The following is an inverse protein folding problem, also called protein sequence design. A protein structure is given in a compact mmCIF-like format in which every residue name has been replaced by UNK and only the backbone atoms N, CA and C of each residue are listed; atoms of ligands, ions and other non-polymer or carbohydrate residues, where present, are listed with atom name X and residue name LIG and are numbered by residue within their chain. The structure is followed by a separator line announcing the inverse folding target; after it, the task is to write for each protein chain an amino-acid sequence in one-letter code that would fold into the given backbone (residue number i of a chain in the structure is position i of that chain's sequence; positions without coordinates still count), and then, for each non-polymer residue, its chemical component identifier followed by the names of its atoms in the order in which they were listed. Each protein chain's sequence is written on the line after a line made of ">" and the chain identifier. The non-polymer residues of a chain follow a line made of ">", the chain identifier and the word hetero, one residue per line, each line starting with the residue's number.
data_IF_667310546221
#
_entry.id   IF_667310546221
#
_cell.length_a   1.000
_cell.length_b   1.000
_cell.length_c   1.000
_cell.angle_alpha   90.00
_cell.angle_beta   90.00
_cell.angle_gamma   90.00
#
_symmetry.space_group_name_H-M   'P 1'
#
loop_
_entity.id
_entity.type
_entity.pdbx_description
1 polymer ?
#
# COMPACT_ATOMS: atom_id res chain seq x y z
N UNK A 1 -19.69 -5.61 5.88
CA UNK A 1 -19.58 -5.72 6.79
C UNK A 1 -19.95 -4.75 8.35
N UNK A 2 -20.16 -3.51 7.68
CA UNK A 2 -21.07 -2.69 8.65
C UNK A 2 -22.46 -3.70 9.36
N UNK A 3 -23.09 -4.52 9.04
CA UNK A 3 -24.03 -4.74 9.33
C UNK A 3 -23.82 -5.82 10.50
N UNK A 4 -22.53 -6.10 10.67
CA UNK A 4 -21.78 -7.48 11.66
C UNK A 4 -21.16 -6.67 12.73
N UNK A 5 -20.52 -5.22 12.19
CA UNK A 5 -20.20 -4.42 12.91
C UNK A 5 -20.64 -3.21 13.42
N UNK A 6 -22.20 -3.35 13.33
CA UNK A 6 -23.12 -1.98 14.24
C UNK A 6 -22.67 -0.84 13.16
N UNK A 7 -21.94 -0.34 12.34
CA UNK A 7 -21.75 0.65 11.92
C UNK A 7 -22.89 1.13 10.97
N UNK A 8 -23.37 2.28 11.00
CA UNK A 8 -24.45 3.44 10.92
C UNK A 8 -24.07 4.68 10.54
N UNK A 9 -24.88 5.17 9.66
CA UNK A 9 -24.71 6.72 9.36
C UNK A 9 -26.41 7.17 9.52
N UNK A 10 -26.38 8.76 9.31
CA UNK A 10 -27.96 8.93 9.66
C UNK A 10 -27.65 10.24 8.27
N UNK A 11 -28.59 9.79 7.10
CA UNK A 11 -28.41 10.36 5.92
C UNK A 11 -29.23 11.92 6.07
N UNK A 12 -30.13 11.84 6.93
CA UNK A 12 -30.14 13.53 7.24
C UNK A 12 -30.72 13.55 8.62
N UNK A 13 -30.76 15.33 9.39
CA UNK A 13 -31.67 15.21 10.66
C UNK A 13 -32.91 14.60 11.14
N UNK A 14 -32.94 13.91 11.81
CA UNK A 14 -34.06 13.00 12.20
C UNK A 14 -34.20 11.73 11.69
N UNK A 15 -33.50 11.69 10.45
CA UNK A 15 -33.85 10.20 9.39
C UNK A 15 -33.73 9.07 10.53
N UNK A 16 -34.42 7.99 9.90
CA UNK A 16 -33.67 6.38 11.03
C UNK A 16 -32.46 6.50 10.62
N UNK A 17 -31.50 5.55 11.28
CA UNK A 17 -29.82 5.60 10.60
C UNK A 17 -29.51 3.90 10.07
N UNK A 18 -29.08 4.25 8.87
CA UNK A 18 -28.88 3.23 8.24
C UNK A 18 -27.22 2.60 8.19
N UNK A 19 -27.66 1.45 7.54
CA UNK A 19 -26.32 0.43 7.49
C UNK A 19 -25.27 0.86 6.29
N UNK A 20 -24.31 1.47 6.28
CA UNK A 20 -23.37 1.73 5.28
C UNK A 20 -22.63 0.88 4.52
N UNK A 21 -22.08 0.89 3.20
CA UNK A 21 -21.02 0.05 2.71
C UNK A 21 -19.88 0.45 3.17
N UNK A 22 -19.28 -0.77 3.15
CA UNK A 22 -17.86 -1.21 3.33
C UNK A 22 -17.12 -1.21 2.41
N UNK A 23 -15.93 -0.34 1.37
CA UNK A 23 -15.15 -0.90 0.50
C UNK A 23 -13.94 -1.33 1.40
N UNK A 24 -12.91 -1.93 0.72
CA UNK A 24 -11.65 -2.40 1.23
C UNK A 24 -10.58 -2.09 -0.06
N UNK A 25 -9.55 -2.02 -0.21
CA UNK A 25 -8.32 -2.14 -0.70
C UNK A 25 -6.91 -1.86 -0.58
N UNK A 26 -6.41 -2.49 -0.67
CA UNK A 26 -4.66 -2.57 -0.22
C UNK A 26 -4.01 -1.57 -1.17
N UNK A 27 -3.35 -0.36 -0.03
CA UNK A 27 -2.63 0.63 -0.85
C UNK A 27 -1.09 0.03 -1.41
N UNK A 28 -0.41 -0.55 -0.16
CA UNK A 28 0.62 -1.32 -1.02
C UNK A 28 0.83 -2.35 -0.07
N UNK A 29 0.95 -3.54 -1.08
CA UNK A 29 1.92 -4.51 0.01
C UNK A 29 3.24 -5.16 0.31
N UNK A 30 3.63 -4.51 1.28
CA UNK A 30 5.26 -4.19 1.64
C UNK A 30 6.20 -5.69 1.24
N UNK A 31 5.75 -6.80 1.48
CA UNK A 31 6.60 -7.81 0.81
C UNK A 31 6.82 -7.78 -0.65
N UNK A 32 5.06 -7.87 -1.13
CA UNK A 32 5.12 -8.08 -2.40
C UNK A 32 5.91 -6.51 -3.68
N UNK A 33 6.16 -5.50 -2.59
CA UNK A 33 6.83 -4.78 -3.16
C UNK A 33 8.50 -4.65 -3.25
N UNK A 34 8.61 -5.20 -2.22
CA UNK A 34 10.51 -5.35 -1.86
C UNK A 34 10.40 -6.38 -2.94
N UNK A 35 9.86 -7.49 -3.35
CA UNK A 35 10.11 -8.59 -3.76
C UNK A 35 10.22 -7.87 -5.47
N UNK A 36 9.18 -7.20 -6.22
CA UNK A 36 9.18 -6.53 -7.48
C UNK A 36 10.23 -6.01 -7.42
N UNK A 37 10.91 -4.91 -6.34
CA UNK A 37 11.91 -3.68 -6.59
C UNK A 37 12.93 -4.64 -6.98
N UNK A 38 13.30 -6.04 -6.11
CA UNK A 38 14.10 -6.20 -6.03
C UNK A 38 14.41 -6.77 -7.66
N UNK A 39 13.43 -7.88 -7.68
CA UNK A 39 13.22 -8.39 -9.40
C UNK A 39 13.81 -7.65 -10.05
N UNK A 40 12.79 -6.40 -10.52
CA UNK A 40 12.79 -5.47 -11.68
C UNK A 40 13.68 -4.82 -11.75
N UNK A 41 14.92 -4.63 -10.87
CA UNK A 41 15.93 -3.57 -10.86
C UNK A 41 17.40 -4.06 -10.87
N UNK A 42 17.14 -5.43 -10.55
CA UNK A 42 18.72 -6.39 -10.08
C UNK A 42 19.27 -6.14 -11.38
N UNK A 43 20.78 -5.57 -11.49
CA UNK A 43 21.24 -5.39 -12.63
C UNK A 43 22.43 -6.47 -12.60
N UNK A 44 23.48 -6.43 -13.45
CA UNK A 44 23.78 -8.19 -13.95
C UNK A 44 24.95 -8.24 -13.00
N UNK A 45 25.56 -7.94 -12.48
CA UNK A 45 26.90 -7.52 -11.14
C UNK A 45 26.19 -7.85 -9.83
N UNK A 46 24.79 -8.01 -9.92
CA UNK A 46 23.40 -8.42 -8.35
C UNK A 46 23.69 -7.39 -7.66
N UNK A 47 24.03 -5.97 -7.87
CA UNK A 47 23.07 -4.74 -7.36
C UNK A 47 21.85 -4.74 -8.04
N UNK A 48 21.35 -4.19 -6.79
CA UNK A 48 20.01 -3.39 -7.30
C UNK A 48 19.91 -1.59 -7.10
N UNK A 49 19.32 -1.21 -8.76
CA UNK A 49 19.22 0.36 -8.87
C UNK A 49 17.97 0.38 -8.11
N UNK A 50 17.94 1.57 -6.58
CA UNK A 50 16.63 1.67 -6.46
C UNK A 50 15.76 2.92 -7.51
N UNK A 51 14.42 2.99 -7.40
CA UNK A 51 13.47 3.49 -8.15
C UNK A 51 13.74 4.91 -7.75
N UNK A 52 13.52 6.12 -8.56
CA UNK A 52 14.24 7.45 -8.59
C UNK A 52 13.38 7.91 -7.08
N UNK A 53 11.46 7.42 -7.59
CA UNK A 53 10.76 8.49 -6.26
C UNK A 53 10.69 8.04 -4.94
N UNK A 54 11.99 6.30 -4.49
CA UNK A 54 11.84 6.12 -3.29
C UNK A 54 13.37 6.44 -2.99
N UNK A 55 14.31 6.74 -3.87
CA UNK A 55 15.56 8.12 -3.55
C UNK A 55 15.18 8.78 -1.95
N UNK A 56 14.54 9.37 -1.99
CA UNK A 56 14.27 10.70 -0.85
C UNK A 56 14.20 9.79 0.30
N UNK A 57 13.27 8.63 0.00
CA UNK A 57 13.37 8.22 1.21
C UNK A 57 13.91 6.90 2.18
N UNK A 58 14.93 6.45 0.98
CA UNK A 58 15.86 5.58 1.38
C UNK A 58 17.15 5.78 1.53
N UNK A 59 17.44 7.17 1.02
CA UNK A 59 18.97 7.87 0.88
C UNK A 59 19.87 7.60 0.09
N UNK A 60 20.11 6.46 -0.62
CA UNK A 60 20.60 5.46 -1.15
C UNK A 60 19.92 5.53 -2.72
N UNK A 61 21.14 5.39 -3.81
CA UNK A 61 20.33 4.92 -5.24
C UNK A 61 20.81 3.47 -5.78
N UNK A 62 21.43 2.87 -4.56
CA UNK A 62 22.05 1.45 -4.92
C UNK A 62 21.92 0.67 -3.76
N UNK A 63 21.16 -0.52 -3.77
CA UNK A 63 21.28 -2.18 -2.91
C UNK A 63 22.76 -2.48 -3.39
N UNK A 64 24.52 -2.33 -2.73
CA UNK A 64 25.44 -3.07 -3.41
C UNK A 64 25.12 -4.77 -3.51
N UNK A 65 25.55 -5.40 -4.16
CA UNK A 65 25.63 -7.29 -4.34
C UNK A 65 26.83 -7.30 -3.15
N UNK A 66 26.43 -8.54 -2.62
CA UNK A 66 26.86 -9.16 -1.13
C UNK A 66 28.52 -9.73 -1.80
#
# INVERSE_FOLDING_TARGET
>A
QARRAHLRYRPAPDARPEFLHTLNGSGLALPRIVIAVLENYQQEDGSVTIPEVLRPYTGFDTIPAG
#
